data_IF_375389433738
#
_entry.id   IF_375389433738
#
_cell.length_a   1.000
_cell.length_b   1.000
_cell.length_c   1.000
_cell.angle_alpha   90.00
_cell.angle_beta   90.00
_cell.angle_gamma   90.00
#
_symmetry.space_group_name_H-M   'P 1'
#
loop_
_entity.id
_entity.type
_entity.pdbx_description
1 polymer ?
#
# COMPACT_ATOMS: atom_id res chain seq x y z
N UNK A 1 40.38 67.12 -61.05
CA UNK A 1 40.50 67.44 -59.72
C UNK A 1 39.25 66.67 -59.00
N UNK A 2 39.21 65.19 -58.66
CA UNK A 2 38.48 64.74 -58.09
C UNK A 2 37.97 64.58 -56.48
N UNK A 3 36.91 64.88 -56.01
CA UNK A 3 36.53 64.74 -54.48
C UNK A 3 36.22 63.59 -53.77
N UNK A 4 36.42 62.60 -53.44
CA UNK A 4 36.55 61.57 -52.16
C UNK A 4 35.32 62.08 -51.38
N UNK A 5 34.41 61.49 -51.70
CA UNK A 5 33.12 60.78 -50.66
C UNK A 5 33.09 59.45 -49.54
N UNK A 6 34.11 59.82 -48.98
CA UNK A 6 33.96 58.47 -47.41
C UNK A 6 32.41 58.00 -46.83
N UNK A 7 32.55 57.09 -47.79
CA UNK A 7 31.10 56.31 -46.89
C UNK A 7 31.37 55.51 -45.06
N UNK A 8 30.73 55.80 -44.48
CA UNK A 8 30.45 55.23 -43.45
C UNK A 8 29.72 54.18 -42.79
N UNK A 9 30.53 53.35 -42.96
CA UNK A 9 29.21 52.09 -42.40
C UNK A 9 29.21 51.92 -40.55
N UNK A 10 27.67 52.37 -40.30
CA UNK A 10 27.08 52.09 -38.91
C UNK A 10 27.00 50.49 -38.81
N UNK A 11 27.79 49.71 -38.31
CA UNK A 11 27.29 48.74 -37.40
C UNK A 11 26.32 48.30 -36.47
N UNK A 12 25.27 48.14 -36.61
CA UNK A 12 24.70 47.72 -35.87
C UNK A 12 24.40 46.56 -35.11
N UNK A 13 25.05 46.39 -33.84
CA UNK A 13 25.00 45.55 -32.86
C UNK A 13 23.68 45.02 -32.40
N UNK A 14 22.99 44.41 -32.81
CA UNK A 14 21.53 43.25 -32.00
C UNK A 14 22.02 43.01 -31.02
N UNK A 15 22.03 42.91 -29.79
CA UNK A 15 21.87 42.39 -28.21
C UNK A 15 20.79 41.22 -28.59
N UNK A 16 21.10 40.16 -28.90
CA UNK A 16 20.27 39.09 -28.45
C UNK A 16 20.07 38.61 -26.93
N UNK A 17 19.34 39.12 -26.03
CA UNK A 17 19.18 38.99 -24.67
C UNK A 17 18.80 38.00 -24.19
N UNK A 18 19.22 36.46 -24.62
CA UNK A 18 18.27 35.27 -24.44
C UNK A 18 18.23 34.99 -22.66
N UNK A 19 16.72 35.26 -22.27
CA UNK A 19 16.42 35.83 -21.29
C UNK A 19 15.86 33.94 -20.86
N UNK A 20 16.95 33.45 -20.29
CA UNK A 20 16.64 31.84 -19.59
C UNK A 20 15.40 32.07 -19.33
N UNK A 21 14.13 31.76 -19.25
CA UNK A 21 12.72 31.61 -18.30
C UNK A 21 13.28 30.52 -17.29
N UNK A 22 13.17 30.36 -16.67
CA UNK A 22 13.20 29.40 -15.46
C UNK A 22 11.76 29.05 -15.26
N UNK A 23 10.90 28.25 -15.59
CA UNK A 23 10.01 27.25 -15.48
C UNK A 23 9.53 27.59 -14.08
N UNK A 24 8.97 27.69 -13.37
CA UNK A 24 8.06 27.63 -11.78
C UNK A 24 8.44 25.95 -11.86
N UNK A 25 8.88 25.64 -10.88
CA UNK A 25 8.82 24.34 -10.07
C UNK A 25 7.90 24.35 -9.55
N UNK A 26 6.65 23.50 -10.21
CA UNK A 26 5.48 22.92 -9.26
C UNK A 26 6.00 22.05 -8.52
N UNK A 27 6.03 22.54 -7.08
CA UNK A 27 6.72 22.04 -5.70
C UNK A 27 4.92 20.87 -6.11
N UNK A 28 5.27 19.46 -6.05
CA UNK A 28 4.20 18.91 -5.73
C UNK A 28 3.19 18.67 -4.36
N UNK A 29 2.03 19.10 -4.76
CA UNK A 29 0.60 19.33 -3.93
C UNK A 29 0.87 18.27 -2.99
N UNK A 30 1.51 18.54 -1.68
CA UNK A 30 1.30 17.62 -0.96
C UNK A 30 0.27 17.28 -0.03
N UNK A 31 -0.44 16.50 -0.22
CA UNK A 31 -2.04 16.14 0.29
C UNK A 31 -1.50 15.63 1.36
N UNK A 32 -2.55 16.53 2.26
CA UNK A 32 -2.50 16.45 3.77
C UNK A 32 -3.14 14.97 4.29
N UNK A 33 -2.64 14.11 5.62
CA UNK A 33 -2.76 13.16 6.01
C UNK A 33 -4.46 12.97 6.20
N UNK A 34 -4.93 14.21 6.97
CA UNK A 34 -6.30 14.58 6.92
C UNK A 34 -7.43 14.57 5.53
N UNK A 35 -6.42 15.22 4.72
CA UNK A 35 -7.25 14.57 2.75
C UNK A 35 -7.10 13.35 2.37
N UNK A 36 -5.74 12.79 2.78
CA UNK A 36 -5.56 11.26 1.99
C UNK A 36 -5.87 10.19 3.08
N UNK A 37 -6.39 10.48 3.84
CA UNK A 37 -6.47 9.28 4.96
C UNK A 37 -8.22 8.54 4.01
N UNK A 38 -9.26 9.82 3.97
CA UNK A 38 -10.61 9.13 3.58
C UNK A 38 -10.57 8.53 2.15
N UNK A 39 -9.72 9.17 1.46
CA UNK A 39 -9.74 8.79 0.05
C UNK A 39 -9.23 7.12 -0.02
N UNK A 40 -7.87 6.86 0.90
CA UNK A 40 -6.99 5.31 0.67
C UNK A 40 -8.41 4.67 1.41
N UNK A 41 -9.29 5.05 2.52
CA UNK A 41 -9.87 4.16 3.35
C UNK A 41 -11.37 3.95 2.45
N UNK A 42 -11.40 4.64 1.11
CA UNK A 42 -12.86 4.68 0.01
C UNK A 42 -12.41 3.86 -0.91
N UNK A 43 -11.22 3.78 -0.84
CA UNK A 43 -10.70 2.48 -2.15
C UNK A 43 -11.20 1.28 -1.99
N UNK A 44 -12.19 0.91 -3.02
CA UNK A 44 -12.64 -0.66 -3.18
C UNK A 44 -12.42 -1.32 -4.12
N UNK A 45 -11.03 -1.15 -4.77
CA UNK A 45 -10.57 -1.52 -5.57
C UNK A 45 -8.87 -1.47 -5.96
N UNK A 46 -7.78 -3.06 -5.76
CA UNK A 46 -6.97 -2.65 -5.93
C UNK A 46 -6.55 -4.49 -5.67
N UNK A 47 -6.00 -4.52 -6.70
CA UNK A 47 -4.88 -6.04 -6.34
C UNK A 47 -3.61 -5.94 -6.01
N UNK A 48 -2.86 -6.75 -5.20
CA UNK A 48 -1.44 -6.71 -4.18
C UNK A 48 -1.20 -8.52 -4.95
N UNK A 49 0.25 -8.38 -4.79
CA UNK A 49 0.65 -9.14 -5.05
C UNK A 49 1.80 -9.20 -3.68
N UNK A 50 2.44 -10.45 -2.57
CA UNK A 50 3.48 -10.41 -2.11
C UNK A 50 4.10 -11.45 -1.32
N UNK A 51 4.76 -11.41 -0.16
CA UNK A 51 4.70 -12.74 0.03
C UNK A 51 4.15 -12.27 1.94
N UNK A 52 4.00 -13.03 2.86
CA UNK A 52 3.43 -13.06 4.11
C UNK A 52 4.78 -14.00 4.45
N UNK A 53 5.01 -13.94 5.91
CA UNK A 53 5.55 -14.51 7.37
C UNK A 53 4.56 -14.09 7.78
N UNK A 54 4.15 -15.61 8.96
CA UNK A 54 3.10 -15.41 9.99
C UNK A 54 4.08 -16.27 10.69
N UNK A 55 4.25 -16.13 12.48
CA UNK A 55 5.12 -16.62 13.51
C UNK A 55 3.77 -16.21 14.32
N UNK A 56 3.39 -17.35 14.96
CA UNK A 56 2.76 -17.52 16.56
C UNK A 56 3.74 -18.17 17.30
N UNK A 57 4.43 -17.27 18.67
CA UNK A 57 5.06 -17.93 19.37
C UNK A 57 6.73 -18.44 18.43
N UNK A 58 6.79 -19.96 19.10
CA UNK A 58 7.55 -20.38 17.68
C UNK A 58 7.58 -20.70 16.71
N UNK A 59 6.21 -20.99 16.18
CA UNK A 59 6.01 -21.87 14.66
C UNK A 59 5.49 -20.48 14.02
N UNK A 60 6.52 -20.89 12.87
CA UNK A 60 6.40 -19.84 11.76
C UNK A 60 6.03 -20.26 10.77
N UNK A 61 4.90 -19.99 9.69
CA UNK A 61 4.94 -20.11 8.07
C UNK A 61 4.81 -18.77 7.31
N UNK A 62 5.34 -19.42 6.04
CA UNK A 62 5.52 -18.10 5.08
C UNK A 62 4.70 -18.93 3.53
N UNK A 63 4.46 -17.90 2.90
CA UNK A 63 3.05 -17.76 1.83
C UNK A 63 3.09 -16.86 1.02
N UNK A 64 3.02 -17.20 -0.41
CA UNK A 64 3.04 -16.23 -1.40
C UNK A 64 1.56 -15.80 -1.54
N UNK A 65 1.41 -14.37 -1.39
CA UNK A 65 0.34 -13.27 -1.04
C UNK A 65 -0.36 -13.57 -2.53
N UNK A 66 -1.70 -13.48 -2.63
CA UNK A 66 -2.55 -12.63 -3.48
C UNK A 66 -4.00 -12.26 -2.67
N UNK A 67 -3.71 -10.83 -3.08
CA UNK A 67 -4.74 -10.31 -2.70
C UNK A 67 -5.55 -9.50 -3.90
N UNK A 68 -6.81 -9.44 -4.14
CA UNK A 68 -8.53 -8.56 -4.85
C UNK A 68 -8.89 -8.34 -3.75
N UNK A 69 -9.20 -6.75 -4.06
CA UNK A 69 -10.51 -6.08 -3.26
C UNK A 69 -11.33 -5.84 -4.72
N UNK A 70 -12.44 -5.96 -4.51
CA UNK A 70 -13.57 -5.59 -5.24
C UNK A 70 -14.70 -5.25 -4.38
N UNK A 71 -15.67 -3.73 -3.94
CA UNK A 71 -16.23 -3.58 -3.06
C UNK A 71 -16.31 -3.98 -1.99
N UNK A 72 -16.81 -4.35 -1.34
CA UNK A 72 -16.87 -4.96 0.00
C UNK A 72 -16.28 -6.82 -0.28
N UNK A 73 -15.94 -7.25 -1.04
CA UNK A 73 -15.07 -8.47 -1.36
C UNK A 73 -14.15 -8.59 -1.18
N UNK A 74 -13.10 -9.07 -0.61
CA UNK A 74 -12.04 -9.18 0.02
C UNK A 74 -12.14 -10.51 -0.46
N UNK A 75 -10.71 -10.96 -1.82
CA UNK A 75 -10.34 -12.35 -2.32
C UNK A 75 -8.65 -12.22 -2.17
N UNK A 76 -8.40 -13.51 -1.07
CA UNK A 76 -7.13 -13.37 -0.60
C UNK A 76 -6.42 -14.96 -0.63
N UNK A 77 -5.66 -15.47 -1.54
CA UNK A 77 -4.79 -16.62 -1.77
C UNK A 77 -3.64 -16.59 -1.06
N UNK A 78 -3.44 -17.57 -0.25
CA UNK A 78 -2.34 -18.19 0.73
C UNK A 78 -1.56 -19.10 -0.16
N UNK A 79 -0.24 -19.06 -1.07
CA UNK A 79 -0.10 -20.54 -1.37
C UNK A 79 1.53 -20.50 -0.82
N UNK A 80 1.34 -21.70 -0.12
CA UNK A 80 3.20 -22.70 0.42
C UNK A 80 4.19 -22.36 -0.77
N UNK A 81 5.82 -22.55 -0.06
CA UNK A 81 6.61 -22.77 -1.36
C UNK A 81 6.42 -23.61 -1.87
N UNK A 82 6.71 -23.74 -3.59
CA UNK A 82 6.36 -24.43 -4.70
C UNK A 82 4.82 -24.75 -4.78
N UNK A 83 4.12 -23.97 -4.19
CA UNK A 83 2.58 -23.77 -4.92
C UNK A 83 2.25 -25.38 -3.81
N UNK A 84 2.52 -25.81 -3.18
CA UNK A 84 2.14 -26.14 -1.81
C UNK A 84 0.90 -26.03 -1.22
N UNK A 85 -0.41 -26.29 -0.78
CA UNK A 85 -0.95 -25.97 -0.03
C UNK A 85 -2.09 -24.83 -0.08
N UNK A 86 -2.17 -24.59 -1.49
CA UNK A 86 -3.36 -23.02 -1.28
C UNK A 86 -4.07 -23.07 -0.54
N UNK A 87 -4.40 -22.16 -0.08
CA UNK A 87 -5.84 -21.61 0.67
C UNK A 87 -6.42 -20.62 -0.03
N UNK A 88 -7.77 -20.34 -0.61
CA UNK A 88 -8.45 -19.06 -0.58
C UNK A 88 -9.46 -18.88 0.25
N UNK A 89 -9.30 -17.81 0.49
CA UNK A 89 -10.29 -16.55 1.60
C UNK A 89 -11.23 -16.08 0.53
N UNK A 90 -12.14 -16.01 0.71
CA UNK A 90 -13.11 -15.30 0.59
C UNK A 90 -13.81 -14.44 1.72
N UNK A 91 -13.76 -12.89 1.50
CA UNK A 91 -14.55 -12.68 2.61
C UNK A 91 -15.49 -11.21 2.26
N UNK A 92 -16.55 -10.71 2.81
CA UNK A 92 -17.63 -9.93 2.38
C UNK A 92 -18.55 -9.96 4.12
N UNK A 93 -18.05 -8.35 4.64
CA UNK A 93 -18.75 -8.22 5.32
C UNK A 93 -18.08 -9.23 6.73
N UNK A 94 -19.14 -9.78 6.74
CA UNK A 94 -18.83 -10.77 7.97
C UNK A 94 -19.03 -12.36 7.71
N UNK A 95 -19.60 -12.16 6.38
CA UNK A 95 -19.14 -13.82 5.79
C UNK A 95 -17.69 -13.95 5.57
N UNK A 96 -16.91 -15.20 5.85
CA UNK A 96 -15.75 -15.55 5.33
C UNK A 96 -16.24 -17.19 4.92
N UNK A 97 -15.82 -17.38 3.96
CA UNK A 97 -15.88 -18.55 2.82
C UNK A 97 -13.70 -19.22 2.24
N UNK A 98 -14.07 -20.47 3.22
CA UNK A 98 -12.45 -20.82 2.60
C UNK A 98 -12.45 -21.93 1.48
N UNK A 99 -11.86 -21.86 0.44
CA UNK A 99 -11.93 -23.12 -0.22
C UNK A 99 -9.84 -23.58 -0.10
N UNK A 100 -9.95 -24.96 0.93
CA UNK A 100 -8.28 -25.75 1.03
C UNK A 100 -8.00 -25.73 -0.06
N UNK A 101 -6.65 -26.56 -0.05
CA UNK A 101 -5.85 -27.52 -0.99
C UNK A 101 -6.76 -28.26 -1.31
N UNK A 102 -7.56 -29.21 -0.57
CA UNK A 102 -8.42 -30.33 -1.24
C UNK A 102 -9.61 -29.95 -1.53
N UNK A 103 -9.72 -28.53 -1.85
CA UNK A 103 -11.41 -28.10 -2.74
C UNK A 103 -12.16 -28.43 -1.67
N UNK A 104 -11.68 -28.49 -0.36
CA UNK A 104 -13.25 -28.00 0.57
C UNK A 104 -13.57 -27.05 1.00
N UNK A 105 -14.89 -26.64 0.80
CA UNK A 105 -15.54 -25.37 1.12
C UNK A 105 -16.24 -25.34 2.34
N UNK A 106 -15.54 -24.74 3.04
CA UNK A 106 -15.83 -23.93 4.76
C UNK A 106 -16.41 -22.55 4.45
N UNK A 107 -17.02 -22.32 5.23
CA UNK A 107 -18.32 -20.64 5.63
C UNK A 107 -18.60 -20.67 6.80
N UNK A 108 -18.87 -19.18 7.29
CA UNK A 108 -19.17 -18.82 8.60
C UNK A 108 -17.97 -19.21 9.88
N UNK A 109 -18.37 -20.20 10.58
CA UNK A 109 -18.00 -20.47 11.53
C UNK A 109 -16.66 -21.64 11.79
N UNK A 110 -17.06 -22.46 10.72
CA UNK A 110 -16.23 -23.23 9.95
C UNK A 110 -15.18 -22.72 9.43
N UNK A 111 -14.77 -21.33 8.63
CA UNK A 111 -14.13 -20.93 8.10
C UNK A 111 -13.02 -20.42 8.61
N UNK A 112 -13.79 -19.39 9.86
CA UNK A 112 -13.25 -18.97 10.96
C UNK A 112 -12.11 -20.05 11.71
N UNK A 113 -12.83 -21.42 11.79
CA UNK A 113 -12.11 -21.85 13.11
C UNK A 113 -11.38 -22.64 12.32
N UNK A 114 -11.30 -23.24 11.13
CA UNK A 114 -10.47 -23.72 10.18
C UNK A 114 -9.08 -22.30 9.62
N UNK A 115 -9.04 -20.84 9.79
CA UNK A 115 -8.02 -19.97 9.52
C UNK A 115 -7.64 -20.40 10.92
N UNK A 116 -8.04 -20.10 12.19
CA UNK A 116 -7.44 -19.97 13.51
C UNK A 116 -6.46 -20.97 13.88
N UNK A 117 -7.18 -22.29 13.40
CA UNK A 117 -6.51 -23.91 13.48
C UNK A 117 -4.93 -23.95 12.50
N UNK A 118 -5.35 -23.22 11.70
CA UNK A 118 -4.30 -23.06 10.31
C UNK A 118 -2.78 -21.96 10.96
N UNK A 119 -3.46 -20.74 11.32
CA UNK A 119 -2.83 -19.54 11.48
C UNK A 119 -2.51 -19.53 12.79
N UNK A 120 -3.08 -20.26 13.85
CA UNK A 120 -3.14 -19.86 15.37
C UNK A 120 -3.52 -18.72 15.73
N UNK A 121 -4.13 -18.09 14.64
CA UNK A 121 -5.35 -16.95 15.49
C UNK A 121 -6.04 -16.65 14.82
N UNK A 122 -7.06 -15.94 15.06
CA UNK A 122 -8.42 -15.37 14.07
C UNK A 122 -7.70 -13.89 13.33
N UNK A 123 -7.13 -13.97 12.23
CA UNK A 123 -7.13 -12.64 11.23
C UNK A 123 -8.29 -11.48 11.09
N UNK A 124 -7.87 -10.69 11.72
CA UNK A 124 -8.93 -9.43 11.49
C UNK A 124 -9.11 -8.85 10.12
N UNK A 125 -9.57 -10.01 9.14
CA UNK A 125 -9.62 -9.50 7.98
C UNK A 125 -10.32 -8.02 7.55
N UNK A 126 -10.97 -7.48 8.35
CA UNK A 126 -11.82 -6.35 7.35
C UNK A 126 -10.39 -5.59 7.86
N UNK A 127 -10.04 -5.63 9.04
CA UNK A 127 -9.28 -4.27 9.30
C UNK A 127 -7.47 -4.18 8.60
N UNK A 128 -7.47 -5.61 8.42
CA UNK A 128 -6.23 -6.11 7.47
C UNK A 128 -6.01 -5.46 6.00
N UNK A 129 -7.98 -5.46 5.33
CA UNK A 129 -7.89 -4.82 4.42
C UNK A 129 -7.76 -3.02 3.89
N UNK A 130 -7.51 -2.49 5.18
CA UNK A 130 -7.86 -0.78 5.34
C UNK A 130 -5.77 -1.08 5.67
N UNK A 131 -5.51 -1.47 6.92
CA UNK A 131 -3.42 -1.70 7.24
C UNK A 131 -2.94 -2.07 5.97
N UNK A 132 -3.01 -3.09 5.09
CA UNK A 132 -2.22 -2.95 4.31
C UNK A 132 -2.06 -2.02 3.24
N UNK A 133 -2.88 -0.88 2.88
CA UNK A 133 -3.16 0.59 2.15
C UNK A 133 -2.42 1.40 2.94
N UNK A 134 -2.20 1.49 4.60
CA UNK A 134 -1.57 2.15 4.91
C UNK A 134 -2.21 3.21 6.20
N UNK A 135 -4.08 2.71 6.22
CA UNK A 135 -4.89 3.74 7.16
C UNK A 135 -5.59 2.69 7.74
N UNK A 136 -5.81 3.33 8.95
CA UNK A 136 -6.73 2.33 10.28
C UNK A 136 -7.90 2.58 9.48
N UNK A 137 -8.15 1.13 10.13
CA UNK A 137 -9.86 0.76 9.54
C UNK A 137 -10.85 1.80 10.27
N UNK A 138 -11.99 2.25 9.65
CA UNK A 138 -12.56 3.32 9.74
C UNK A 138 -13.84 3.02 11.02
N UNK A 139 -13.98 1.89 10.95
CA UNK A 139 -14.85 1.04 12.30
C UNK A 139 -14.57 1.03 13.29
N UNK A 140 -13.24 1.37 13.73
CA UNK A 140 -12.32 1.65 15.33
C UNK A 140 -11.80 2.21 15.50
N UNK A 141 -11.50 2.87 16.97
CA UNK A 141 -10.86 3.44 17.29
C UNK A 141 -9.10 3.61 16.84
N UNK A 142 -8.48 4.32 16.56
CA UNK A 142 -6.66 4.01 16.22
C UNK A 142 -6.04 5.06 16.90
N UNK A 143 -4.67 4.89 17.17
CA UNK A 143 -3.59 5.64 17.02
C UNK A 143 -2.79 5.72 16.01
N UNK A 144 -2.42 6.61 15.40
CA UNK A 144 -1.35 6.87 14.43
C UNK A 144 -0.21 7.69 14.73
N UNK A 145 0.85 7.32 14.42
CA UNK A 145 1.73 8.27 14.14
C UNK A 145 2.85 8.28 12.61
N UNK A 146 2.52 9.33 12.49
CA UNK A 146 3.38 9.88 10.83
C UNK A 146 4.64 9.61 10.55
N UNK A 147 5.21 9.23 9.83
CA UNK A 147 6.49 9.14 9.59
C UNK A 147 6.85 10.97 9.50
N UNK A 148 8.00 11.09 10.07
CA UNK A 148 8.79 12.55 10.25
C UNK A 148 8.46 13.37 8.34
N UNK A 149 7.91 14.04 8.38
CA UNK A 149 7.85 14.90 7.60
C UNK A 149 7.24 14.33 6.45
N UNK A 150 6.47 13.45 6.56
CA UNK A 150 5.90 12.74 5.47
C UNK A 150 4.29 12.73 6.01
N UNK A 151 3.17 12.60 4.75
CA UNK A 151 1.75 12.26 5.14
C UNK A 151 1.17 10.69 4.75
N UNK A 152 1.92 10.46 5.86
CA UNK A 152 1.52 8.21 5.66
C UNK A 152 2.24 8.10 7.12
N UNK A 153 1.49 7.10 7.48
CA UNK A 153 1.85 6.38 8.78
C UNK A 153 3.35 5.81 8.64
N UNK A 154 3.89 5.44 10.19
CA UNK A 154 4.69 4.90 10.44
C UNK A 154 4.02 4.02 11.14
N UNK A 155 3.41 4.18 12.00
CA UNK A 155 2.88 3.22 13.60
C UNK A 155 1.47 3.30 13.11
N UNK A 156 0.49 2.41 13.77
CA UNK A 156 -0.63 2.72 13.79
C UNK A 156 -0.84 1.13 15.21
N UNK A 157 -1.88 1.61 16.08
CA UNK A 157 -2.63 0.97 17.32
C UNK A 157 -4.29 1.12 17.18
N UNK A 158 -4.34 -0.35 16.90
CA UNK A 158 -5.61 -0.16 16.38
C UNK A 158 -6.36 -1.67 16.94
N UNK A 159 -7.24 -1.90 17.84
CA UNK A 159 -7.92 -3.16 18.17
C UNK A 159 -7.34 -4.16 18.32
N UNK A 160 -6.26 -3.73 19.49
CA UNK A 160 -5.28 -4.35 20.10
C UNK A 160 -4.00 -5.13 19.51
N UNK A 161 -4.21 -4.19 18.12
CA UNK A 161 -2.74 -4.32 17.14
C UNK A 161 -1.98 -3.90 16.89
N UNK A 162 -0.82 -3.70 16.68
CA UNK A 162 -0.04 -2.73 16.46
C UNK A 162 0.66 -3.28 14.81
N UNK A 163 0.54 -2.36 14.51
CA UNK A 163 1.17 -2.00 12.77
C UNK A 163 1.89 -1.10 12.82
N UNK A 164 3.04 -1.69 11.73
CA UNK A 164 4.46 -0.85 11.99
C UNK A 164 5.39 -0.75 9.96
N UNK A 165 4.70 0.45 9.27
CA UNK A 165 5.34 0.20 8.27
C UNK A 165 6.70 0.90 7.94
N UNK A 166 7.51 0.01 7.50
CA UNK A 166 8.89 0.10 7.00
C UNK A 166 9.35 0.99 6.17
N UNK A 167 8.56 0.76 5.15
CA UNK A 167 8.84 1.41 3.16
C UNK A 167 7.62 1.56 2.87
N UNK A 168 7.13 2.57 2.01
CA UNK A 168 6.56 2.69 0.58
C UNK A 168 6.66 2.64 -0.41
N UNK A 169 5.92 2.36 -1.20
CA UNK A 169 6.27 2.69 -2.81
C UNK A 169 5.60 3.56 -3.46
N UNK A 170 5.77 4.16 -4.75
CA UNK A 170 4.69 5.05 -5.20
C UNK A 170 4.25 4.60 -6.42
N UNK A 171 2.97 4.56 -6.15
CA UNK A 171 2.00 3.53 -7.51
C UNK A 171 1.25 4.83 -8.08
N UNK A 172 0.85 4.97 -9.08
CA UNK A 172 0.11 5.82 -9.57
C UNK A 172 -0.29 7.09 -9.08
N UNK A 173 0.98 7.55 -8.39
CA UNK A 173 0.93 8.60 -8.18
C UNK A 173 1.01 8.78 -6.38
N UNK A 174 0.54 7.81 -5.72
CA UNK A 174 0.20 7.51 -4.43
C UNK A 174 1.05 6.76 -3.68
N UNK A 175 1.40 7.10 -2.25
CA UNK A 175 2.49 6.13 -1.67
C UNK A 175 1.94 4.96 -1.09
N UNK A 176 1.78 3.34 -1.18
CA UNK A 176 1.57 2.11 -0.40
C UNK A 176 2.30 1.64 0.18
N UNK A 177 2.14 1.32 1.47
CA UNK A 177 3.13 0.17 1.77
C UNK A 177 3.90 -0.81 1.00
N UNK A 178 4.49 -1.23 1.27
CA UNK A 178 5.69 -2.07 0.46
C UNK A 178 6.05 -3.00 1.22
N UNK A 179 6.34 -2.45 2.65
CA UNK A 179 6.45 -3.58 3.59
C UNK A 179 6.32 -3.34 5.09
N UNK A 180 5.68 -3.99 5.92
CA UNK A 180 4.98 -3.67 7.16
C UNK A 180 4.82 -4.89 7.65
N UNK A 181 4.66 -4.72 9.45
CA UNK A 181 4.63 -5.88 10.29
C UNK A 181 3.43 -5.64 11.19
N UNK A 182 2.78 -6.42 11.55
CA UNK A 182 1.16 -6.69 12.28
C UNK A 182 1.45 -7.44 13.44
N UNK A 183 1.16 -6.98 14.93
CA UNK A 183 1.48 -7.87 15.78
C UNK A 183 0.51 -7.70 16.52
N UNK A 184 0.85 -8.95 18.09
CA UNK A 184 -0.02 -8.90 18.95
C UNK A 184 0.00 -9.75 19.49
N UNK A 185 0.00 -9.67 21.14
CA UNK A 185 0.85 -11.26 21.87
C UNK A 185 1.95 -11.56 21.46
N UNK A 186 1.57 -12.53 21.27
CA UNK A 186 2.62 -13.62 20.48
C UNK A 186 2.61 -14.23 18.99
N UNK A 187 2.00 -13.02 18.08
CA UNK A 187 1.78 -13.27 17.18
C UNK A 187 2.38 -12.43 16.30
N UNK A 188 2.96 -12.48 15.15
CA UNK A 188 3.65 -11.43 14.10
C UNK A 188 3.47 -11.98 13.01
N UNK A 189 2.59 -11.20 12.27
CA UNK A 189 2.71 -10.93 10.35
C UNK A 189 4.02 -10.04 9.99
N UNK A 190 4.16 -11.02 8.86
CA UNK A 190 5.18 -9.72 8.01
C UNK A 190 5.10 -9.65 6.89
N UNK A 191 4.76 -8.61 6.02
CA UNK A 191 4.42 -8.89 4.59
C UNK A 191 5.23 -7.67 4.35
N UNK A 192 5.68 -8.57 2.84
CA UNK A 192 6.06 -8.02 1.74
C UNK A 192 5.42 -7.29 0.49
N UNK A 193 5.54 -6.85 -0.02
CA UNK A 193 4.45 -6.61 -1.10
C UNK A 193 5.40 -6.22 -2.27
N UNK A 194 5.14 -7.08 -3.05
CA UNK A 194 6.06 -7.46 -4.73
C UNK A 194 5.55 -6.30 -5.79
N UNK A 195 4.15 -6.21 -5.68
CA UNK A 195 3.23 -5.47 -6.53
C UNK A 195 2.06 -4.71 -6.41
N UNK A 196 1.63 -3.71 -6.58
CA UNK A 196 0.30 -3.01 -6.55
C UNK A 196 -0.25 -2.82 -8.07
N UNK A 197 -1.76 -2.75 -7.85
CA UNK A 197 -2.54 -2.32 -8.86
C UNK A 197 -3.80 -1.40 -8.74
N UNK A 198 -4.62 -0.74 -8.83
CA UNK A 198 -5.18 0.48 -8.40
C UNK A 198 -5.73 0.67 -9.88
#
# INVERSE_FOLDING_TARGET
>A
MPRKVAAALGAAVLGLVAGCRTLPVVSPVVVSWDERRPQLQAREHFDLTGRVAIAVGDQGVNANLQWTEVGARSQVTLEGPLGVGAVRISAEGDDLEIVNASGQHLDSDAAHAELAARLGFDPPLKSLRYWIQGVPDPATASTETLEPGQQRLQDLSQGGWSVHYTSYVLVAGEWLPARLSVQRDSVRVRLLVDGWRL
#
